data_IF_224658244792
#
_entry.id   IF_224658244792
#
_cell.length_a   1.000
_cell.length_b   1.000
_cell.length_c   1.000
_cell.angle_alpha   90.00
_cell.angle_beta   90.00
_cell.angle_gamma   90.00
#
_symmetry.space_group_name_H-M   'P 1'
#
loop_
_entity.id
_entity.type
_entity.pdbx_description
1 polymer ?
#
# COMPACT_ATOMS: atom_id res chain seq x y z
N UNK A 1 -15.10 -4.48 -15.65
CA UNK A 1 -14.44 -3.96 -15.16
C UNK A 1 -13.79 -2.00 -15.39
N UNK A 2 -14.29 -1.34 -14.55
CA UNK A 2 -14.26 -0.49 -14.37
C UNK A 2 -12.97 -0.04 -13.48
N UNK A 3 -12.13 1.20 -13.83
CA UNK A 3 -10.97 1.74 -13.35
C UNK A 3 -12.04 3.42 -12.22
N UNK A 4 -11.30 2.87 -11.39
CA UNK A 4 -11.12 4.01 -10.14
C UNK A 4 -11.06 5.60 -10.87
N UNK A 5 -12.51 6.52 -10.22
CA UNK A 5 -12.39 7.76 -10.85
C UNK A 5 -12.94 7.74 -12.50
N UNK A 6 -13.69 6.70 -12.89
CA UNK A 6 -14.44 6.69 -14.18
C UNK A 6 -15.86 7.08 -14.16
N UNK A 7 -16.21 6.88 -12.65
CA UNK A 7 -18.10 6.27 -12.52
C UNK A 7 -18.79 7.39 -13.97
N UNK A 8 -18.66 8.39 -13.91
CA UNK A 8 -19.50 8.89 -15.06
C UNK A 8 -18.99 8.44 -16.44
N UNK A 9 -17.49 8.52 -16.61
CA UNK A 9 -17.81 7.47 -17.98
C UNK A 9 -18.30 5.42 -18.06
N UNK A 10 -17.89 5.12 -16.91
CA UNK A 10 -18.82 3.79 -16.67
C UNK A 10 -20.39 4.26 -16.86
N UNK A 11 -20.81 5.20 -15.91
CA UNK A 11 -22.61 5.10 -16.86
C UNK A 11 -22.30 5.74 -17.93
N UNK A 12 -21.86 6.56 -18.44
CA UNK A 12 -22.43 6.53 -19.83
C UNK A 12 -22.20 5.55 -20.48
N UNK A 13 -21.14 4.84 -20.68
CA UNK A 13 -20.80 3.36 -21.67
C UNK A 13 -22.18 2.52 -21.20
N UNK A 14 -22.29 2.30 -19.76
CA UNK A 14 -23.07 1.12 -19.74
C UNK A 14 -24.76 1.75 -19.75
N UNK A 15 -24.99 2.59 -20.51
CA UNK A 15 -25.89 3.70 -20.95
C UNK A 15 -26.17 3.28 -22.36
N UNK A 16 -25.08 3.35 -23.06
CA UNK A 16 -25.18 2.62 -24.59
C UNK A 16 -25.06 1.38 -24.92
N UNK A 17 -24.76 0.42 -23.90
CA UNK A 17 -25.02 -1.33 -24.01
C UNK A 17 -26.20 -1.61 -23.83
N UNK A 18 -26.90 -0.58 -22.75
CA UNK A 18 -28.51 -0.81 -22.32
C UNK A 18 -28.98 -0.52 -23.87
N UNK A 19 -28.86 0.72 -24.22
CA UNK A 19 -29.86 1.05 -25.23
C UNK A 19 -29.68 0.24 -26.61
N UNK A 20 -28.21 -0.41 -27.04
CA UNK A 20 -28.14 -1.26 -27.96
C UNK A 20 -28.89 -2.57 -27.44
N UNK A 21 -28.81 -2.94 -26.74
CA UNK A 21 -29.40 -3.89 -25.59
C UNK A 21 -31.12 -4.21 -25.93
N UNK A 22 -31.46 -3.12 -25.98
CA UNK A 22 -32.79 -2.29 -25.77
C UNK A 22 -33.42 -2.78 -27.41
N UNK A 23 -32.78 -2.31 -28.41
CA UNK A 23 -32.61 -2.16 -29.53
C UNK A 23 -33.00 -3.36 -29.95
N UNK A 24 -31.98 -4.47 -30.04
CA UNK A 24 -32.27 -6.08 -30.32
C UNK A 24 -33.05 -6.37 -29.74
N UNK A 25 -33.81 -6.18 -28.54
CA UNK A 25 -34.69 -6.68 -28.72
C UNK A 25 -36.25 -6.35 -28.98
N UNK A 26 -36.04 -4.96 -29.45
CA UNK A 26 -37.12 -4.93 -30.39
C UNK A 26 -36.90 -4.94 -31.97
N UNK A 27 -36.16 -6.02 -32.26
CA UNK A 27 -35.71 -6.18 -34.00
C UNK A 27 -35.26 -5.27 -34.33
N UNK A 28 -34.63 -3.86 -33.98
CA UNK A 28 -33.98 -2.80 -34.28
C UNK A 28 -32.07 -3.46 -34.47
N UNK A 29 -31.54 -2.87 -35.39
CA UNK A 29 -30.18 -2.95 -35.37
C UNK A 29 -29.80 -1.82 -34.52
N UNK A 30 -28.30 -2.07 -34.06
CA UNK A 30 -26.92 -1.42 -33.52
C UNK A 30 -25.70 -2.16 -32.77
N UNK A 31 -25.04 -1.12 -32.74
CA UNK A 31 -23.99 -1.97 -31.87
C UNK A 31 -23.21 -1.17 -31.25
N UNK A 32 -22.91 -1.64 -29.69
CA UNK A 32 -22.11 -0.86 -29.07
C UNK A 32 -20.45 -1.87 -28.47
N UNK A 33 -19.46 -1.24 -28.69
CA UNK A 33 -18.59 -1.88 -28.56
C UNK A 33 -17.65 -1.21 -27.79
N UNK A 34 -17.23 -2.23 -26.74
CA UNK A 34 -16.46 -2.08 -25.63
C UNK A 34 -15.09 -1.97 -26.07
N UNK A 35 -14.32 -1.20 -26.39
CA UNK A 35 -12.82 -1.21 -26.68
C UNK A 35 -12.04 -1.14 -25.72
N UNK A 36 -11.14 -1.89 -26.27
CA UNK A 36 -9.65 -1.82 -25.16
C UNK A 36 -8.97 -0.21 -24.96
N UNK A 37 -8.03 -0.20 -24.76
CA UNK A 37 -6.96 0.94 -25.16
C UNK A 37 -6.17 1.37 -26.25
N UNK A 38 -6.60 1.91 -27.21
CA UNK A 38 -5.86 2.40 -28.54
C UNK A 38 -4.49 2.78 -28.18
N UNK A 39 -3.32 2.38 -29.03
CA UNK A 39 -2.07 2.20 -28.73
C UNK A 39 -1.89 3.88 -29.82
N UNK A 40 -2.41 4.48 -30.49
CA UNK A 40 -2.54 5.47 -30.46
C UNK A 40 -2.94 6.94 -29.77
N UNK A 41 -2.14 7.04 -28.97
CA UNK A 41 -2.77 7.99 -27.84
C UNK A 41 -3.55 9.33 -27.83
N UNK A 42 -4.24 9.54 -27.90
CA UNK A 42 -5.09 10.67 -28.17
C UNK A 42 -6.16 11.12 -26.80
N UNK A 43 -7.00 11.99 -26.28
CA UNK A 43 -7.56 12.58 -25.51
C UNK A 43 -7.93 11.75 -24.25
N UNK A 44 -8.14 10.93 -23.61
CA UNK A 44 -8.33 10.44 -23.01
C UNK A 44 -7.00 9.23 -22.41
N UNK A 45 -6.74 8.84 -23.34
CA UNK A 45 -5.34 8.25 -22.83
C UNK A 45 -3.50 8.82 -22.98
N UNK A 46 -3.59 9.87 -23.22
CA UNK A 46 -2.55 11.19 -23.49
C UNK A 46 -2.06 10.99 -22.37
N UNK A 47 -2.39 10.82 -20.72
CA UNK A 47 -1.20 10.96 -19.74
C UNK A 47 -1.08 9.90 -19.39
N UNK A 48 -1.16 8.43 -19.94
CA UNK A 48 -0.63 7.40 -19.70
C UNK A 48 0.92 7.40 -20.03
N UNK A 49 1.52 7.41 -19.21
CA UNK A 49 3.18 7.06 -18.88
C UNK A 49 3.77 5.42 -19.58
N UNK A 50 4.69 5.44 -20.37
CA UNK A 50 5.40 4.42 -20.31
C UNK A 50 5.22 3.28 -18.79
N UNK A 51 5.46 3.45 -18.04
CA UNK A 51 4.94 2.47 -16.51
C UNK A 51 3.49 2.39 -16.80
N UNK A 52 2.89 2.92 -16.94
CA UNK A 52 1.31 2.52 -17.16
C UNK A 52 1.27 1.71 -18.44
N UNK A 53 1.56 1.74 -19.31
CA UNK A 53 1.47 1.06 -20.44
C UNK A 53 2.00 -0.15 -20.00
N UNK A 54 3.41 -0.38 -19.58
CA UNK A 54 3.91 -1.51 -19.22
C UNK A 54 3.44 -2.19 -18.00
N UNK A 55 2.65 -1.86 -17.53
CA UNK A 55 2.07 -2.37 -16.10
C UNK A 55 0.70 -2.83 -16.73
N UNK A 56 0.25 -2.49 -17.38
CA UNK A 56 -1.21 -3.22 -18.36
C UNK A 56 -0.77 -4.19 -19.18
N UNK A 57 0.59 -4.29 -19.96
CA UNK A 57 0.85 -5.65 -21.08
C UNK A 57 0.71 -6.42 -19.79
N UNK A 58 1.78 -6.42 -18.51
CA UNK A 58 1.78 -7.31 -17.40
C UNK A 58 0.26 -8.11 -16.97
N UNK A 59 -0.75 -7.31 -16.92
CA UNK A 59 -1.71 -7.92 -16.60
C UNK A 59 -2.20 -8.16 -17.95
N UNK A 60 -1.77 -8.50 -19.28
CA UNK A 60 -2.22 -9.27 -20.46
C UNK A 60 -3.30 -8.14 -21.25
N UNK A 61 -3.53 -6.94 -20.83
CA UNK A 61 -4.04 -5.88 -21.57
C UNK A 61 -2.70 -5.19 -22.82
N UNK A 62 -2.85 -5.35 -24.03
CA UNK A 62 -1.77 -4.68 -24.89
C UNK A 62 -2.81 -3.59 -25.31
N UNK A 63 -2.28 -2.31 -26.07
CA UNK A 63 -2.88 -1.20 -26.53
C UNK A 63 -2.93 -2.12 -27.88
N UNK A 64 -4.17 -1.89 -28.34
CA UNK A 64 -4.73 -1.67 -29.85
C UNK A 64 -4.12 -0.93 -30.78
N UNK A 65 -3.36 -1.52 -32.00
CA UNK A 65 -2.75 -0.66 -33.18
C UNK A 65 -3.82 -0.05 -33.53
N UNK A 66 -4.19 0.99 -34.13
CA UNK A 66 -5.37 1.54 -34.90
C UNK A 66 -5.64 0.61 -36.01
N UNK A 67 -5.03 0.08 -37.11
CA UNK A 67 -5.32 -0.64 -38.42
C UNK A 67 -6.44 -2.85 -37.36
N UNK A 68 -5.30 -2.58 -36.38
CA UNK A 68 -6.44 -3.73 -35.59
C UNK A 68 -7.46 -3.27 -35.29
N UNK A 69 -7.54 -2.29 -34.25
CA UNK A 69 -8.75 -1.74 -33.95
C UNK A 69 -10.09 -1.40 -35.26
N UNK A 70 -9.63 -1.04 -36.15
CA UNK A 70 -10.74 -0.91 -37.24
C UNK A 70 -10.91 -2.13 -37.80
N UNK A 71 -9.70 -3.02 -37.59
CA UNK A 71 -10.51 -4.71 -38.17
C UNK A 71 -11.66 -5.32 -37.15
N UNK A 72 -11.24 -5.14 -36.07
CA UNK A 72 -12.21 -5.61 -34.66
C UNK A 72 -14.03 -4.61 -35.49
N UNK A 73 -13.38 -3.51 -35.56
CA UNK A 73 -14.56 -3.11 -35.87
C UNK A 73 -15.71 -3.80 -36.86
N UNK A 74 -14.88 -3.67 -38.29
CA UNK A 74 -15.37 -4.30 -38.90
C UNK A 74 -15.70 -6.13 -38.82
N UNK A 75 -15.03 -6.98 -38.10
CA UNK A 75 -15.72 -8.30 -37.45
C UNK A 75 -16.72 -7.65 -36.23
N UNK A 76 -16.81 -6.67 -35.59
CA UNK A 76 -18.09 -6.67 -34.24
C UNK A 76 -19.29 -6.29 -35.77
N UNK A 77 -19.54 -5.34 -36.62
CA UNK A 77 -20.68 -5.22 -37.24
C UNK A 77 -20.65 -6.58 -37.85
N UNK A 78 -19.89 -7.33 -38.77
CA UNK A 78 -20.17 -8.69 -39.40
C UNK A 78 -20.79 -10.20 -38.58
N UNK A 79 -20.39 -9.69 -36.90
CA UNK A 79 -20.97 -10.79 -35.80
C UNK A 79 -22.56 -10.44 -35.63
N UNK A 80 -22.97 -9.17 -35.97
CA UNK A 80 -24.44 -8.72 -35.50
C UNK A 80 -24.25 -9.20 -33.68
N UNK A 81 -23.11 -9.27 -33.40
CA UNK A 81 -23.87 -9.18 -31.45
C UNK A 81 -23.88 -7.73 -31.13
N UNK A 82 -24.83 -7.18 -30.25
CA UNK A 82 -25.37 -6.40 -29.89
C UNK A 82 -24.02 -5.35 -29.24
N UNK A 83 -23.09 -5.95 -28.02
CA UNK A 83 -22.54 -5.22 -27.31
C UNK A 83 -21.01 -6.21 -27.66
N UNK A 84 -20.60 -6.27 -28.33
CA UNK A 84 -18.86 -7.01 -28.72
C UNK A 84 -18.04 -6.72 -27.82
N UNK A 85 -16.95 -7.42 -27.30
CA UNK A 85 -15.46 -6.68 -26.42
C UNK A 85 -14.24 -6.41 -27.65
N UNK A 86 -14.05 -5.25 -27.74
CA UNK A 86 -12.81 -4.85 -28.84
C UNK A 86 -11.51 -5.22 -28.16
N UNK A 87 -10.63 -6.21 -28.00
CA UNK A 87 -9.64 -6.53 -26.62
C UNK A 87 -8.16 -7.05 -27.58
N UNK A 88 -7.16 -5.85 -27.44
CA UNK A 88 -6.13 -7.08 -27.71
C UNK A 88 -5.56 -7.78 -26.08
N UNK A 89 -5.92 -8.81 -25.90
CA UNK A 89 -5.63 -9.71 -24.85
C UNK A 89 -4.26 -10.65 -25.04
N UNK A 90 -3.08 -10.88 -23.95
CA UNK A 90 -2.53 -11.60 -24.37
C UNK A 90 -2.71 -13.30 -23.28
N UNK A 91 -3.30 -14.20 -23.37
CA UNK A 91 -3.32 -15.60 -22.55
C UNK A 91 -2.16 -15.72 -21.63
N UNK A 92 -1.04 -15.96 -22.44
CA UNK A 92 0.49 -15.70 -21.48
C UNK A 92 1.09 -15.11 -20.39
N UNK A 93 0.47 -13.98 -20.73
CA UNK A 93 0.77 -12.81 -19.50
C UNK A 93 -0.43 -13.00 -18.42
N UNK A 94 -1.77 -13.15 -18.94
CA UNK A 94 -2.82 -13.57 -17.94
C UNK A 94 -2.59 -14.61 -17.27
N UNK A 95 -1.92 -16.00 -17.72
CA UNK A 95 -1.76 -17.10 -17.13
C UNK A 95 -0.25 -17.03 -16.14
N UNK A 96 0.51 -16.09 -16.77
CA UNK A 96 1.80 -15.82 -15.73
C UNK A 96 1.38 -15.23 -14.12
N UNK A 97 0.64 -14.70 -14.24
CA UNK A 97 -0.43 -13.81 -13.21
C UNK A 97 -1.29 -14.54 -12.09
N UNK A 98 -0.43 -14.48 -10.52
CA UNK A 98 -1.24 -15.53 -9.84
C UNK A 98 -3.19 -15.20 -9.95
N UNK A 99 -3.16 -16.37 -9.56
CA UNK A 99 -5.20 -16.90 -9.73
C UNK A 99 -5.67 -15.63 -9.00
N UNK A 100 -5.45 -15.11 -7.80
CA UNK A 100 -5.61 -14.12 -7.33
C UNK A 100 -5.89 -12.81 -7.70
N UNK A 101 -5.01 -12.27 -8.82
CA UNK A 101 -4.60 -11.09 -9.00
C UNK A 101 -5.36 -11.22 -10.84
N UNK A 102 -5.83 -12.41 -11.41
CA UNK A 102 -6.68 -12.60 -12.76
C UNK A 102 -8.18 -12.21 -12.56
N UNK A 103 -9.06 -11.13 -12.89
CA UNK A 103 -10.21 -11.31 -12.64
C UNK A 103 -10.93 -12.14 -12.95
N UNK A 104 -12.14 -12.71 -12.41
CA UNK A 104 -12.90 -13.89 -12.73
C UNK A 104 -13.48 -14.03 -14.00
N UNK A 105 -14.01 -13.33 -14.45
CA UNK A 105 -13.92 -12.82 -15.85
C UNK A 105 -13.09 -13.78 -17.23
N UNK A 106 -12.03 -13.77 -16.52
CA UNK A 106 -10.65 -14.12 -17.58
C UNK A 106 -10.02 -15.14 -17.43
N UNK A 107 -10.13 -15.50 -16.10
CA UNK A 107 -9.76 -16.74 -15.55
C UNK A 107 -9.61 -17.60 -16.41
N UNK A 108 -10.67 -18.14 -17.40
CA UNK A 108 -11.11 -19.66 -18.32
C UNK A 108 -10.04 -19.38 -19.49
N UNK A 109 -9.70 -17.68 -19.91
CA UNK A 109 -8.79 -17.57 -20.74
C UNK A 109 -7.29 -17.71 -20.30
N UNK A 110 -7.05 -17.48 -19.39
CA UNK A 110 -5.46 -17.40 -18.68
C UNK A 110 -5.37 -19.02 -18.40
N UNK A 111 -6.81 -19.99 -18.03
CA UNK A 111 -6.46 -21.45 -18.27
C UNK A 111 -5.80 -21.91 -19.09
N UNK A 112 -6.54 -21.53 -20.27
CA UNK A 112 -6.16 -22.04 -21.78
C UNK A 112 -4.53 -21.90 -22.40
N UNK A 113 -3.95 -20.64 -21.61
CA UNK A 113 -2.57 -20.46 -21.83
C UNK A 113 -1.65 -20.69 -21.21
N UNK A 114 -2.04 -21.36 -19.87
CA UNK A 114 -1.01 -21.47 -18.43
C UNK A 114 -0.10 -22.93 -19.09
N UNK A 115 0.69 -22.90 -19.08
CA UNK A 115 1.59 -23.90 -19.92
C UNK A 115 1.21 -25.90 -18.65
N UNK A 116 0.55 -26.57 -20.03
CA UNK A 116 -0.50 -27.96 -19.37
C UNK A 116 1.27 -28.08 -18.09
N UNK A 117 0.54 -28.11 -17.24
CA UNK A 117 1.45 -28.83 -16.05
C UNK A 117 1.90 -30.41 -15.93
N UNK A 118 2.33 -30.07 -16.76
CA UNK A 118 3.31 -32.51 -16.45
C UNK A 118 4.02 -31.76 -15.45
N UNK A 119 3.86 -32.30 -14.52
CA UNK A 119 4.86 -32.91 -13.65
C UNK A 119 6.13 -32.92 -13.32
N UNK A 120 6.31 -31.49 -12.94
CA UNK A 120 7.81 -30.73 -12.15
C UNK A 120 7.61 -29.08 -12.38
N UNK A 121 6.96 -28.70 -11.52
CA UNK A 121 6.85 -27.97 -11.05
C UNK A 121 7.78 -27.86 -10.01
N UNK A 122 8.55 -27.94 -9.76
CA UNK A 122 9.80 -27.60 -8.57
C UNK A 122 8.45 -26.27 -8.00
N UNK A 123 8.04 -26.16 -6.72
CA UNK A 123 7.33 -24.95 -5.89
C UNK A 123 9.21 -24.30 -6.39
N UNK A 124 8.85 -23.25 -6.77
CA UNK A 124 9.60 -21.92 -6.59
C UNK A 124 9.06 -21.78 -5.20
N UNK A 125 9.35 -22.43 -3.44
CA UNK A 125 9.08 -22.16 -2.53
C UNK A 125 9.79 -20.15 -2.59
N UNK A 126 8.48 -20.19 -1.89
CA UNK A 126 9.07 -18.58 -1.30
C UNK A 126 10.74 -18.53 -0.65
N UNK A 127 11.27 -18.13 -1.52
CA UNK A 127 12.92 -17.84 -0.97
C UNK A 127 12.55 -18.25 0.40
N UNK A 128 13.16 -18.63 1.40
CA UNK A 128 13.25 -18.92 2.09
C UNK A 128 14.42 -17.54 2.84
N UNK A 129 14.30 -16.40 2.61
CA UNK A 129 14.54 -15.39 2.99
C UNK A 129 15.14 -14.65 4.15
N UNK A 130 14.36 -16.27 5.40
CA UNK A 130 15.14 -15.88 6.97
C UNK A 130 15.73 -17.13 7.01
N UNK A 131 16.32 -18.32 6.23
CA UNK A 131 17.33 -19.15 5.84
C UNK A 131 18.55 -18.03 5.00
N UNK A 132 18.40 -17.58 4.28
CA UNK A 132 19.70 -17.09 3.39
C UNK A 132 20.38 -16.09 4.31
N UNK A 133 19.00 -14.89 4.95
CA UNK A 133 19.42 -14.22 5.75
C UNK A 133 20.38 -14.34 7.31
N UNK A 134 19.93 -15.95 7.61
CA UNK A 134 20.33 -15.85 9.37
C UNK A 134 21.81 -16.01 9.14
N UNK A 135 23.13 -16.38 7.72
CA UNK A 135 24.10 -16.20 8.03
C UNK A 135 24.80 -15.12 7.56
N UNK A 136 24.66 -13.75 7.63
CA UNK A 136 25.11 -12.50 7.24
C UNK A 136 24.68 -11.83 8.17
N UNK A 137 25.93 -10.28 8.01
CA UNK A 137 25.45 -9.28 9.13
C UNK A 137 24.10 -8.74 9.29
N UNK A 138 23.62 -7.90 10.49
CA UNK A 138 22.83 -7.24 10.41
C UNK A 138 22.61 -6.52 9.32
N UNK A 139 23.63 -5.89 8.76
CA UNK A 139 23.69 -4.44 8.11
C UNK A 139 23.51 -5.02 6.64
N UNK A 140 23.79 -6.39 6.46
CA UNK A 140 23.76 -6.86 4.92
C UNK A 140 22.54 -7.37 4.67
N UNK A 141 21.79 -7.84 6.20
CA UNK A 141 20.84 -7.75 5.87
C UNK A 141 19.21 -7.04 5.61
N UNK A 142 19.91 -5.61 5.92
CA UNK A 142 18.91 -4.62 5.89
C UNK A 142 19.06 -4.10 4.25
N UNK A 143 20.67 -4.14 3.96
CA UNK A 143 20.45 -3.85 2.55
C UNK A 143 20.25 -4.45 1.31
N UNK A 144 20.48 -6.00 1.92
CA UNK A 144 19.64 -6.78 0.81
C UNK A 144 17.96 -6.90 0.82
N UNK A 145 17.24 -6.29 1.77
CA UNK A 145 15.73 -6.41 2.01
C UNK A 145 15.68 -4.80 1.44
N UNK A 146 16.70 -3.69 1.69
CA UNK A 146 16.36 -2.64 0.70
C UNK A 146 16.33 -3.00 -1.03
N UNK A 147 16.89 -3.51 -1.62
CA UNK A 147 17.43 -3.91 -2.54
C UNK A 147 16.54 -4.80 -2.96
N UNK A 148 15.73 -5.89 -1.99
CA UNK A 148 14.52 -6.44 -2.94
C UNK A 148 12.81 -5.46 -3.10
N UNK A 149 12.95 -4.76 -1.85
CA UNK A 149 11.90 -3.22 -1.83
C UNK A 149 12.04 -2.38 -3.22
N UNK A 150 13.66 -2.33 -3.42
CA UNK A 150 13.77 -1.53 -4.40
C UNK A 150 13.56 -1.94 -5.96
N UNK A 151 13.57 -3.21 -5.82
CA UNK A 151 13.32 -3.86 -7.27
C UNK A 151 12.12 -4.01 -7.50
N UNK A 152 11.31 -4.19 -6.35
CA UNK A 152 9.74 -4.49 -6.87
C UNK A 152 8.99 -3.18 -6.43
N UNK A 153 9.36 -2.30 -6.15
CA UNK A 153 8.85 -0.94 -6.38
C UNK A 153 9.00 -0.66 -8.20
N UNK A 154 10.83 -0.67 -8.07
CA UNK A 154 10.88 -0.06 -9.57
C UNK A 154 10.03 -0.75 -10.99
N UNK A 155 9.28 -2.39 -10.23
CA UNK A 155 8.91 -3.13 -11.33
C UNK A 155 7.29 -2.64 -10.98
N UNK A 156 6.71 -1.86 -9.97
CA UNK A 156 5.56 -1.52 -10.17
C UNK A 156 5.53 -0.09 -10.63
N UNK A 157 6.66 0.59 -10.44
CA UNK A 157 6.41 1.71 -11.46
C UNK A 157 6.61 1.64 -12.82
N UNK A 158 7.48 0.59 -13.10
CA UNK A 158 7.31 0.58 -14.53
C UNK A 158 8.55 0.69 -15.06
N UNK A 159 9.56 0.87 -14.05
CA UNK A 159 11.66 1.12 -14.00
C UNK A 159 12.10 -0.36 -14.34
N UNK A 160 12.73 -0.33 -15.02
CA UNK A 160 14.03 -1.36 -15.79
C UNK A 160 14.89 -1.68 -14.33
N UNK A 161 15.28 -0.27 -14.13
CA UNK A 161 16.30 -0.16 -12.87
C UNK A 161 16.03 0.14 -11.43
N UNK A 162 15.81 -0.52 -10.47
CA UNK A 162 15.75 -0.47 -9.40
C UNK A 162 16.42 0.80 -8.68
N UNK A 163 17.47 1.35 -9.14
CA UNK A 163 18.19 2.31 -8.84
C UNK A 163 17.58 3.77 -8.81
N UNK A 164 16.09 3.62 -9.79
CA UNK A 164 15.30 4.80 -10.39
C UNK A 164 14.53 4.59 -8.90
N UNK A 165 14.30 4.07 -7.72
CA UNK A 165 13.21 4.28 -6.52
C UNK A 165 14.42 4.80 -6.02
N UNK A 166 14.59 6.06 -5.50
CA UNK A 166 15.43 7.02 -4.49
C UNK A 166 14.96 6.77 -2.94
N UNK A 167 15.80 6.30 -2.13
CA UNK A 167 15.97 5.59 -0.66
C UNK A 167 15.16 7.13 -0.24
N UNK A 168 15.54 8.37 -0.30
CA UNK A 168 15.33 9.77 0.20
C UNK A 168 14.11 10.11 0.00
N UNK A 169 13.25 9.79 -0.71
CA UNK A 169 12.10 9.68 -1.51
C UNK A 169 10.22 9.13 -0.79
N UNK A 170 9.84 9.33 -0.56
CA UNK A 170 8.27 8.68 -0.35
C UNK A 170 7.81 7.97 -1.32
N UNK A 171 7.13 6.54 -1.36
CA UNK A 171 6.04 6.22 -2.50
C UNK A 171 5.43 7.07 -3.04
N UNK A 172 4.98 8.00 -2.53
CA UNK A 172 3.78 8.80 -2.96
C UNK A 172 4.47 9.93 -3.77
N UNK A 173 5.49 10.24 -3.88
CA UNK A 173 6.03 10.98 -4.93
C UNK A 173 7.01 10.76 -5.75
N UNK A 174 7.25 9.37 -5.65
CA UNK A 174 7.87 8.22 -6.92
C UNK A 174 6.38 8.00 -7.52
N UNK A 175 5.13 8.00 -7.18
CA UNK A 175 3.76 8.45 -8.07
C UNK A 175 3.26 6.80 -7.51
N UNK A 176 3.11 6.23 -6.08
CA UNK A 176 2.73 5.37 -5.79
C UNK A 176 1.14 5.99 -5.48
N UNK A 177 0.09 5.07 -5.76
CA UNK A 177 -1.60 5.18 -5.28
C UNK A 177 -1.97 4.01 -4.59
N UNK A 178 -3.42 3.99 -4.39
CA UNK A 178 -3.98 3.23 -3.74
C UNK A 178 -3.49 1.48 -4.42
N UNK A 179 -3.36 1.59 -5.68
CA UNK A 179 -3.57 0.31 -6.27
C UNK A 179 -2.12 -0.88 -6.34
N UNK A 180 -1.39 0.40 -6.90
CA UNK A 180 0.25 0.60 -6.72
C UNK A 180 1.11 -0.03 -5.59
N UNK A 181 0.15 0.22 -4.30
CA UNK A 181 0.52 0.09 -2.69
C UNK A 181 0.33 -1.32 -2.81
N UNK A 182 -0.99 -1.57 -3.19
CA UNK A 182 -1.29 -2.84 -3.29
C UNK A 182 -0.58 -4.18 -3.79
N UNK A 183 -0.23 -3.37 -5.24
CA UNK A 183 0.34 -4.55 -5.86
C UNK A 183 1.88 -4.72 -5.25
N UNK A 184 2.78 -3.90 -4.99
CA UNK A 184 3.97 -3.99 -3.86
C UNK A 184 3.74 -4.60 -3.21
N UNK A 185 2.80 -4.65 -1.95
CA UNK A 185 2.72 -5.34 -0.72
C UNK A 185 1.94 -7.13 -0.96
N UNK A 186 1.25 -6.87 -2.46
CA UNK A 186 1.16 -8.45 -2.73
C UNK A 186 2.48 -9.23 -3.36
N UNK A 187 3.43 -7.79 -4.00
CA UNK A 187 4.67 -9.09 -4.60
C UNK A 187 5.85 -9.50 -3.23
N UNK A 188 5.94 -7.90 -2.47
CA UNK A 188 6.42 -8.71 -1.33
C UNK A 188 6.41 -10.03 -0.66
N UNK A 189 4.92 -9.99 -0.35
CA UNK A 189 4.49 -11.38 0.69
C UNK A 189 4.39 -12.55 -0.47
N UNK A 190 4.25 -12.64 -1.71
CA UNK A 190 5.01 -13.71 -2.14
C UNK A 190 6.44 -13.85 -2.14
N UNK A 191 7.12 -12.44 -2.26
CA UNK A 191 8.79 -12.83 -2.18
C UNK A 191 9.31 -13.47 -0.88
N UNK A 192 8.52 -12.92 0.34
CA UNK A 192 9.29 -13.17 1.47
C UNK A 192 8.34 -14.17 2.24
N UNK A 193 7.44 -14.77 1.91
CA UNK A 193 6.56 -15.50 2.24
C UNK A 193 5.33 -15.24 3.80
N UNK A 194 6.15 -13.43 3.36
CA UNK A 194 5.26 -13.37 5.14
C UNK A 194 3.51 -12.61 4.74
N UNK A 195 2.95 -12.25 5.98
CA UNK A 195 1.58 -11.91 5.58
C UNK A 195 1.55 -10.20 6.03
N UNK A 196 1.10 -9.50 4.77
CA UNK A 196 1.49 -8.13 4.99
C UNK A 196 0.41 -7.50 5.44
N UNK A 197 0.45 -6.40 6.20
CA UNK A 197 -0.83 -5.63 6.14
C UNK A 197 -1.06 -4.74 4.96
N UNK A 198 -2.28 -4.22 4.75
CA UNK A 198 -2.96 -3.64 3.55
C UNK A 198 -2.61 -1.98 3.13
N UNK A 199 -2.33 -1.50 4.33
CA UNK A 199 -1.81 -0.01 4.90
C UNK A 199 0.06 -0.09 4.61
N UNK A 200 0.64 -0.93 4.35
CA UNK A 200 1.95 -1.61 4.23
C UNK A 200 2.95 0.17 3.96
N UNK A 201 2.59 0.31 2.70
CA UNK A 201 3.45 1.34 1.92
C UNK A 201 2.87 2.84 2.53
N UNK A 202 1.73 2.81 3.08
CA UNK A 202 1.30 4.12 3.58
C UNK A 202 1.89 4.21 5.28
N UNK A 203 1.99 3.20 6.32
CA UNK A 203 2.96 2.94 7.09
C UNK A 203 4.15 3.01 7.27
N UNK A 204 4.42 2.75 6.14
CA UNK A 204 6.10 2.42 5.94
C UNK A 204 6.72 3.76 4.89
N UNK A 205 6.60 5.00 4.12
CA UNK A 205 6.35 5.71 2.97
C UNK A 205 7.58 5.64 2.40
N UNK A 206 8.68 5.28 2.99
CA UNK A 206 9.94 4.94 2.57
C UNK A 206 10.46 3.82 2.60
N UNK A 207 11.42 3.69 1.19
CA UNK A 207 12.08 2.04 0.72
C UNK A 207 12.81 1.66 2.10
N UNK A 208 13.51 2.57 2.41
CA UNK A 208 14.19 2.10 3.86
C UNK A 208 13.25 1.59 4.97
N UNK A 209 12.28 2.56 5.55
CA UNK A 209 11.46 2.08 6.62
C UNK A 209 10.79 0.82 6.11
N UNK A 210 10.59 0.70 4.60
CA UNK A 210 9.67 -0.36 4.98
C UNK A 210 10.74 -1.71 4.67
N UNK A 211 11.87 -1.89 4.55
CA UNK A 211 12.76 -2.89 4.57
C UNK A 211 13.18 -3.21 6.00
N UNK A 212 13.16 -1.95 6.88
CA UNK A 212 13.06 -2.67 8.12
C UNK A 212 12.43 -3.37 8.76
N UNK A 213 11.21 -2.81 8.33
CA UNK A 213 9.90 -3.68 8.95
C UNK A 213 9.98 -4.71 8.03
N UNK A 214 10.33 -5.43 7.06
CA UNK A 214 10.57 -6.36 6.64
C UNK A 214 11.68 -7.70 7.61
N UNK A 215 12.91 -6.47 8.06
CA UNK A 215 13.53 -7.23 9.04
C UNK A 215 12.97 -7.74 10.47
N UNK A 216 12.36 -6.92 11.10
CA UNK A 216 11.98 -6.83 12.15
C UNK A 216 10.70 -8.15 12.56
N UNK A 217 10.09 -8.57 11.34
CA UNK A 217 9.57 -9.58 10.51
C UNK A 217 9.77 -10.93 10.32
N UNK A 218 10.86 -10.90 9.96
CA UNK A 218 11.39 -12.13 9.69
C UNK A 218 12.53 -12.54 10.70
N UNK A 219 13.22 -11.58 11.33
CA UNK A 219 13.75 -11.89 12.73
C UNK A 219 13.13 -11.06 14.12
N UNK A 220 12.51 -11.85 14.58
CA UNK A 220 11.49 -10.91 15.97
C UNK A 220 12.56 -11.23 16.83
N UNK A 221 13.46 -12.03 16.85
CA UNK A 221 14.04 -12.27 18.63
C UNK A 221 15.65 -11.82 18.01
N UNK A 222 15.66 -10.90 17.23
CA UNK A 222 17.04 -9.61 16.80
C UNK A 222 16.80 -8.30 17.28
N UNK A 223 15.87 -8.25 18.33
CA UNK A 223 15.80 -6.64 18.66
C UNK A 223 16.34 -6.50 19.49
N UNK A 224 17.64 -6.02 19.14
CA UNK A 224 18.95 -5.26 20.05
C UNK A 224 19.75 -4.17 19.70
N UNK A 225 19.96 -3.14 20.39
CA UNK A 225 19.99 -1.88 19.57
C UNK A 225 21.38 -1.08 19.30
N UNK A 226 21.31 -0.15 18.03
CA UNK A 226 22.84 0.46 18.20
C UNK A 226 23.40 1.12 19.12
N UNK A 227 23.95 1.33 19.52
CA UNK A 227 24.68 1.62 20.82
C UNK A 227 24.15 3.17 20.92
N UNK A 228 23.82 3.51 22.42
CA UNK A 228 24.49 4.67 22.87
C UNK A 228 22.86 5.89 23.31
N UNK A 229 22.36 5.67 24.84
CA UNK A 229 21.88 7.33 25.10
C UNK A 229 20.25 7.19 24.39
N UNK A 230 19.60 5.90 24.51
CA UNK A 230 17.77 5.85 24.42
C UNK A 230 17.12 5.15 25.66
N UNK A 231 17.78 5.30 26.88
CA UNK A 231 17.03 4.41 28.30
C UNK A 231 15.57 5.61 28.24
N UNK A 232 15.68 6.73 27.94
CA UNK A 232 14.68 7.78 28.03
C UNK A 232 13.70 7.46 27.11
N UNK A 233 13.92 7.11 25.95
CA UNK A 233 13.02 7.06 24.84
C UNK A 233 12.59 5.87 24.72
N UNK A 234 12.79 4.58 24.97
CA UNK A 234 12.19 2.98 25.66
C UNK A 234 10.88 3.43 26.43
N UNK A 235 11.53 4.35 27.73
CA UNK A 235 10.46 4.24 28.69
C UNK A 235 9.16 5.32 28.18
N UNK A 236 9.71 6.51 27.50
CA UNK A 236 8.93 7.33 27.16
C UNK A 236 7.74 6.54 26.19
N UNK A 237 7.96 5.77 25.36
CA UNK A 237 7.54 4.91 24.48
C UNK A 237 6.22 4.14 25.15
N UNK A 238 7.11 3.30 26.21
CA UNK A 238 6.04 2.64 27.01
C UNK A 238 4.70 3.15 27.71
N UNK A 239 5.32 4.30 28.45
CA UNK A 239 4.32 5.01 28.61
C UNK A 239 3.64 5.65 27.93
N UNK A 240 3.73 6.24 26.65
CA UNK A 240 2.56 6.46 25.59
C UNK A 240 1.58 5.24 25.21
N UNK A 241 2.25 4.16 25.09
CA UNK A 241 1.08 2.70 24.95
C UNK A 241 0.40 2.58 26.17
N UNK A 242 0.55 2.79 27.34
CA UNK A 242 -0.07 2.67 28.46
C UNK A 242 -0.99 3.95 28.66
N UNK A 243 -0.55 5.31 28.20
CA UNK A 243 -1.49 6.41 27.85
C UNK A 243 -3.13 6.07 26.90
N UNK A 244 -2.42 5.57 25.51
CA UNK A 244 -3.44 4.72 24.43
C UNK A 244 -4.44 3.99 25.41
N UNK A 245 -3.65 2.86 26.01
CA UNK A 245 -4.58 1.76 26.26
C UNK A 245 -5.66 2.23 27.57
N UNK A 246 -5.04 3.32 28.21
CA UNK A 246 -6.04 3.33 29.67
C UNK A 246 -7.13 4.52 28.51
N UNK A 247 -6.65 5.53 27.49
CA UNK A 247 -7.74 6.21 26.92
C UNK A 247 -8.42 5.82 26.25
N UNK A 248 -8.46 4.09 25.76
CA UNK A 248 -9.56 3.68 24.63
C UNK A 248 -10.60 2.85 25.78
N UNK A 249 -10.20 3.20 27.02
CA UNK A 249 -11.16 1.76 27.53
C UNK A 249 -11.48 2.34 28.91
N UNK A 250 -13.48 2.42 28.78
CA UNK A 250 -14.35 2.19 30.18
C UNK A 250 -13.98 1.77 31.26
N UNK A 251 -12.86 2.07 32.30
CA UNK A 251 -12.56 1.12 33.57
C UNK A 251 -13.31 1.98 34.28
N UNK A 252 -13.97 0.12 35.57
CA UNK A 252 -14.63 0.78 37.10
C UNK A 252 -14.18 1.41 37.76
N UNK A 253 -14.87 2.11 38.78
CA UNK A 253 -14.34 2.87 39.96
C UNK A 253 -13.26 1.76 40.80
N UNK A 254 -13.45 0.82 40.95
CA UNK A 254 -12.53 -0.23 41.30
C UNK A 254 -11.19 -0.64 40.28
N UNK A 255 -10.79 -0.55 39.41
CA UNK A 255 -9.85 -0.88 38.43
C UNK A 255 -9.30 0.18 38.30
N UNK A 256 -10.42 1.92 37.87
CA UNK A 256 -9.49 2.96 38.16
C UNK A 256 -8.81 3.57 39.23
N UNK A 257 -9.25 3.34 40.40
CA UNK A 257 -8.57 3.36 41.81
C UNK A 257 -7.18 2.84 42.25
N UNK A 258 -7.17 1.38 41.39
CA UNK A 258 -6.00 0.37 41.84
C UNK A 258 -5.03 1.16 40.09
N UNK A 259 -5.42 1.09 39.34
CA UNK A 259 -4.44 1.89 38.74
C UNK A 259 -4.01 3.36 38.58
N UNK A 260 -4.41 4.16 39.22
CA UNK A 260 -3.80 5.05 40.31
C UNK A 260 -2.57 4.93 40.81
N UNK A 261 -3.17 4.02 41.85
CA UNK A 261 -2.59 3.53 42.79
C UNK A 261 -0.94 2.87 42.30
N UNK A 262 -0.94 2.23 41.30
CA UNK A 262 -0.22 1.83 41.23
C UNK A 262 1.00 2.48 40.42
N UNK A 263 0.38 3.78 39.61
CA UNK A 263 0.54 4.89 38.85
C UNK A 263 1.30 5.88 39.72
N UNK A 264 1.22 5.93 40.83
CA UNK A 264 1.80 6.63 42.12
C UNK A 264 3.24 6.06 42.77
N UNK A 265 2.57 4.71 42.74
CA UNK A 265 3.84 3.62 43.07
C UNK A 265 4.96 3.58 42.32
N UNK A 266 4.86 3.86 40.87
CA UNK A 266 5.73 3.84 39.80
C UNK A 266 6.66 5.17 39.95
N UNK A 267 6.00 6.56 39.89
CA UNK A 267 6.15 7.76 40.07
C UNK A 267 7.42 8.21 41.41
N UNK A 268 6.58 7.56 42.43
CA UNK A 268 7.65 6.94 43.58
C UNK A 268 9.13 6.51 43.77
N UNK A 269 8.99 5.47 42.52
CA UNK A 269 10.20 4.65 42.47
C UNK A 269 11.09 5.16 41.57
N UNK A 270 10.50 6.16 40.60
CA UNK A 270 11.43 6.95 39.83
C UNK A 270 11.91 7.89 40.12
N UNK A 271 11.37 8.54 41.51
CA UNK A 271 11.63 10.06 42.09
C UNK A 271 12.91 9.49 42.83
N UNK A 272 13.19 8.89 43.99
CA UNK A 272 14.18 8.28 44.53
C UNK A 272 15.33 8.45 44.01
N UNK A 273 15.81 8.46 42.82
CA UNK A 273 16.69 8.22 42.36
C UNK A 273 17.62 9.57 41.90
N UNK A 274 16.97 10.64 42.28
CA UNK A 274 17.56 11.95 41.39
C UNK A 274 18.02 12.66 43.47
N UNK A 275 18.83 13.24 43.66
CA UNK A 275 18.91 13.89 45.27
C UNK A 275 18.80 15.24 44.92
N UNK A 276 18.02 16.07 45.62
CA UNK A 276 17.82 17.25 46.60
C UNK A 276 17.79 18.60 45.11
N UNK A 277 16.11 18.35 44.22
CA UNK A 277 15.91 19.56 43.96
C UNK A 277 15.11 20.07 44.73
N UNK A 278 15.30 21.02 45.98
CA UNK A 278 14.17 21.73 46.01
C UNK A 278 12.97 22.59 45.33
N UNK A 279 11.69 22.07 45.29
CA UNK A 279 11.06 22.23 44.65
C UNK A 279 9.99 22.78 46.08
N UNK A 280 10.03 24.09 46.28
CA UNK A 280 9.17 24.58 47.44
C UNK A 280 7.61 23.99 47.04
N UNK A 281 7.07 23.27 47.05
CA UNK A 281 5.78 23.23 47.32
C UNK A 281 5.05 24.13 48.06
N UNK A 282 5.34 25.09 48.67
CA UNK A 282 4.01 26.38 48.92
C UNK A 282 4.44 27.63 48.38
N UNK A 283 5.06 27.84 47.22
CA UNK A 283 4.66 28.88 46.34
C UNK A 283 3.76 29.10 45.45
N UNK A 284 3.06 28.14 45.47
CA UNK A 284 1.66 28.01 44.16
C UNK A 284 0.11 27.87 45.25
N UNK A 285 0.12 28.23 46.12
CA UNK A 285 -1.08 28.47 46.75
C UNK A 285 -1.06 29.60 47.69
N UNK A 286 0.06 30.60 47.08
CA UNK A 286 -0.28 32.01 47.75
C UNK A 286 0.13 33.32 46.39
N UNK A 287 -0.07 32.61 45.32
CA UNK A 287 -0.32 33.62 44.06
C UNK A 287 -1.75 34.23 44.13
N UNK A 288 -1.48 35.66 44.13
CA UNK A 288 -3.13 36.39 44.69
C UNK A 288 -3.61 36.11 43.25
N UNK A 289 -5.12 36.44 42.75
CA UNK A 289 -5.58 36.39 41.81
C UNK A 289 -4.61 37.42 40.61
N UNK A 290 -4.54 38.61 41.42
CA UNK A 290 -3.78 40.08 40.88
C UNK A 290 -2.53 39.16 39.65
N UNK A 291 -1.54 38.15 40.03
CA UNK A 291 -0.52 38.15 39.61
C UNK A 291 -1.20 37.00 38.05
N UNK A 292 -2.65 36.28 38.46
CA UNK A 292 -2.79 35.60 37.39
C UNK A 292 -3.32 36.08 35.99
N UNK A 293 -3.73 36.92 36.42
CA UNK A 293 -4.12 38.59 35.05
C UNK A 293 -2.98 38.85 34.45
N UNK A 294 -1.76 39.54 35.27
CA UNK A 294 -0.43 39.72 34.45
C UNK A 294 0.23 38.67 33.82
N UNK A 295 0.17 37.29 33.65
CA UNK A 295 0.60 36.63 32.96
C UNK A 295 -0.16 36.16 31.57
N UNK A 296 -1.78 36.43 31.24
CA UNK A 296 -2.19 36.49 30.54
C UNK A 296 -2.68 37.95 29.49
N UNK A 297 -2.78 38.61 29.57
CA UNK A 297 -2.24 40.38 29.08
C UNK A 297 -0.75 40.00 28.63
N UNK A 298 0.40 39.45 28.84
CA UNK A 298 0.99 39.50 28.19
C UNK A 298 1.70 38.63 27.47
N UNK A 299 0.56 37.45 27.01
CA UNK A 299 0.87 36.35 26.23
C UNK A 299 -0.65 36.77 25.38
N UNK A 300 -1.30 37.62 25.55
CA UNK A 300 -2.54 37.91 23.93
C UNK A 300 -2.05 39.43 23.54
N UNK A 301 -0.97 40.26 24.49
CA UNK A 301 -0.73 41.32 23.80
C UNK A 301 0.42 42.02 22.90
N UNK A 302 0.97 40.74 21.99
CA UNK A 302 1.70 40.93 20.61
C UNK A 302 1.48 40.48 19.68
N UNK A 303 0.69 41.01 19.20
CA UNK A 303 -0.32 40.93 17.26
C UNK A 303 0.30 40.07 16.42
#
# INVERSE_FOLDING_TARGET
>A
LGSPGQTNYAAANAYCDALITHRHHNGLPGTSIAWGLWADTSGLTGHLGEGDLSRMARSGFRPLPTPMALGLLDAALLQGSPTPLALDLDPRALGAQPAEAVPVLLRALAATAAPARRVAAERRQPLDWAGRLAGISAAERQRALLDLVRTHAATVLGHSDPLAVREDASFKELGFDSLTAVELRNRLSAATGLRLPAALVFDYPEAPALAEFLRGRLFPDEETPPDGDEAPAAVLGDLARLESTLSGRALDEKSRAAVAQRLRSLLSAVGDGGADGDIDGEALESASDDEVFALIDEQLGHS
#
